data_IF_179975610538
#
_entry.id   IF_179975610538
#
_cell.length_a   1.000
_cell.length_b   1.000
_cell.length_c   1.000
_cell.angle_alpha   90.00
_cell.angle_beta   90.00
_cell.angle_gamma   90.00
#
_symmetry.space_group_name_H-M   'P 1'
#
loop_
_entity.id
_entity.type
_entity.pdbx_description
1 polymer ?
#
# COMPACT_ATOMS: atom_id res chain seq x y z
N UNK A 1 9.31 5.56 -19.28
CA UNK A 1 8.93 4.59 -18.18
C UNK A 1 7.72 5.52 -17.03
N UNK A 2 8.77 6.76 -16.59
CA UNK A 2 8.12 7.49 -15.72
C UNK A 2 6.34 7.87 -15.50
N UNK A 3 6.14 7.96 -16.68
CA UNK A 3 4.77 8.43 -17.36
C UNK A 3 3.93 7.10 -17.27
N UNK A 4 4.35 6.32 -17.25
CA UNK A 4 3.56 4.96 -17.24
C UNK A 4 3.12 4.21 -15.76
N UNK A 5 3.76 4.70 -14.64
CA UNK A 5 3.07 4.20 -13.14
C UNK A 5 2.22 5.61 -12.74
N UNK A 6 3.16 6.99 -13.09
CA UNK A 6 2.05 7.73 -12.53
C UNK A 6 0.77 7.40 -12.85
N UNK A 7 0.38 7.26 -14.45
CA UNK A 7 -1.21 6.79 -14.38
C UNK A 7 -1.86 5.56 -14.47
N UNK A 8 -0.96 4.77 -13.19
CA UNK A 8 -1.33 3.57 -12.56
C UNK A 8 -1.90 3.95 -11.32
N UNK A 9 -1.55 5.51 -10.86
CA UNK A 9 -1.85 5.93 -9.77
C UNK A 9 -3.22 6.50 -9.57
N UNK A 10 -3.87 6.53 -10.59
CA UNK A 10 -4.95 7.19 -10.66
C UNK A 10 -6.33 5.99 -10.60
N UNK A 11 -5.62 4.68 -10.74
CA UNK A 11 -6.23 3.50 -9.86
C UNK A 11 -6.84 3.33 -8.71
N UNK A 12 -6.14 4.59 -8.02
CA UNK A 12 -6.39 4.69 -6.21
C UNK A 12 -7.83 5.36 -5.59
N UNK A 13 -8.46 5.88 -7.11
CA UNK A 13 -9.28 6.96 -6.52
C UNK A 13 -10.29 5.71 -6.15
N UNK A 14 -10.40 4.40 -7.55
CA UNK A 14 -11.45 3.34 -7.12
C UNK A 14 -11.44 2.71 -5.65
N UNK A 15 -10.68 3.38 -4.78
CA UNK A 15 -10.91 3.35 -3.14
C UNK A 15 -11.73 4.05 -3.02
N UNK A 16 -12.39 5.05 -3.45
CA UNK A 16 -13.33 5.55 -2.62
C UNK A 16 -14.71 4.90 -3.04
N UNK A 17 -14.96 3.89 -3.21
CA UNK A 17 -16.17 3.13 -3.96
C UNK A 17 -16.05 1.85 -2.57
N UNK A 18 -15.38 2.32 -1.44
CA UNK A 18 -15.60 1.60 -0.03
C UNK A 18 -16.65 2.68 0.43
N UNK A 19 -16.93 4.28 0.36
CA UNK A 19 -17.89 4.37 0.80
C UNK A 19 -19.01 4.16 0.52
N UNK A 20 -19.46 3.26 -0.49
CA UNK A 20 -20.51 3.09 -0.77
C UNK A 20 -20.80 1.90 0.41
N UNK A 21 -20.64 1.31 1.36
CA UNK A 21 -20.11 1.25 2.68
C UNK A 21 -21.61 1.68 3.66
N UNK A 22 -21.05 2.70 3.18
CA UNK A 22 -22.71 3.98 4.08
C UNK A 22 -24.14 4.03 3.75
N UNK A 23 -24.26 3.41 2.85
CA UNK A 23 -25.37 3.40 1.79
C UNK A 23 -26.02 1.83 1.85
N UNK A 24 -24.77 1.03 1.35
CA UNK A 24 -25.48 -0.88 1.59
C UNK A 24 -24.94 -1.37 2.61
N UNK A 25 -24.81 -0.89 3.78
CA UNK A 25 -24.39 -1.48 5.01
C UNK A 25 -23.84 -2.70 4.89
N UNK A 26 -22.81 -2.93 3.57
CA UNK A 26 -22.13 -4.63 2.98
C UNK A 26 -21.02 -3.91 3.42
N UNK A 27 -20.54 -4.79 4.25
CA UNK A 27 -18.83 -5.03 4.71
C UNK A 27 -17.99 -4.97 3.78
N UNK A 28 -17.92 -5.85 2.64
CA UNK A 28 -17.47 -6.19 1.47
C UNK A 28 -17.41 -5.11 0.40
N UNK A 29 -18.30 -4.02 0.57
CA UNK A 29 -18.00 -2.28 -0.15
C UNK A 29 -16.67 -1.99 0.45
N UNK A 30 -15.85 -2.19 1.80
CA UNK A 30 -14.89 -1.63 2.29
C UNK A 30 -13.48 -2.03 1.90
N UNK A 31 -13.63 -3.20 1.43
CA UNK A 31 -12.11 -3.85 0.85
C UNK A 31 -11.79 -3.20 -0.73
N UNK A 32 -12.48 -2.15 -0.84
CA UNK A 32 -12.23 -1.66 -1.89
C UNK A 32 -11.07 -0.67 -1.15
N UNK A 33 -10.91 -0.25 -0.19
CA UNK A 33 -10.01 0.39 0.33
C UNK A 33 -8.42 -0.46 -0.26
N UNK A 34 -8.29 -1.13 -0.20
CA UNK A 34 -6.85 -2.01 -1.10
C UNK A 34 -6.40 -0.91 -2.09
N UNK A 35 -8.07 -0.27 -3.28
CA UNK A 35 -7.54 0.31 -4.21
C UNK A 35 -6.31 1.68 -4.02
N UNK A 36 -6.14 2.16 -2.77
CA UNK A 36 -5.14 3.41 -1.99
C UNK A 36 -3.93 3.09 -2.25
N UNK A 37 -3.47 1.63 -2.35
CA UNK A 37 -2.23 1.02 -2.43
C UNK A 37 -1.80 1.72 -3.81
N UNK A 38 -2.22 1.74 -4.71
CA UNK A 38 -2.05 2.42 -5.75
C UNK A 38 -1.33 3.77 -6.21
N UNK A 39 -1.30 4.75 -5.21
CA UNK A 39 -1.33 5.84 -4.67
C UNK A 39 -0.13 5.68 -4.46
N UNK A 40 0.73 4.64 -4.32
CA UNK A 40 2.33 4.52 -4.28
C UNK A 40 3.09 4.75 -5.23
N UNK A 41 2.20 4.77 -6.73
CA UNK A 41 2.68 4.61 -7.94
C UNK A 41 3.05 6.34 -8.49
N UNK A 42 2.33 6.92 -7.48
CA UNK A 42 2.04 8.67 -7.51
C UNK A 42 4.11 8.94 -6.87
N UNK A 43 3.76 8.73 -5.79
CA UNK A 43 4.69 9.27 -4.94
C UNK A 43 5.77 8.59 -5.82
N UNK A 44 6.29 7.07 -6.24
CA UNK A 44 7.26 6.53 -7.15
C UNK A 44 7.66 7.39 -8.27
N UNK A 45 6.64 7.86 -9.19
CA UNK A 45 6.96 8.48 -9.78
C UNK A 45 7.36 9.92 -9.68
N UNK A 46 7.74 10.60 -8.62
CA UNK A 46 8.01 12.20 -8.37
C UNK A 46 9.37 11.71 -8.05
N UNK A 47 9.89 10.31 -8.10
CA UNK A 47 11.99 9.83 -7.64
C UNK A 47 12.12 9.96 -9.02
N UNK A 48 12.97 11.35 -8.97
CA UNK A 48 13.66 11.81 -10.87
C UNK A 48 15.17 10.87 -9.88
N UNK A 49 15.50 10.07 -10.63
CA UNK A 49 16.75 9.46 -10.83
C UNK A 49 16.91 8.51 -11.45
N UNK A 50 18.41 8.18 -12.35
CA UNK A 50 18.70 7.01 -12.83
C UNK A 50 18.61 5.43 -12.27
N UNK A 51 17.51 4.97 -12.14
CA UNK A 51 17.22 4.02 -11.70
C UNK A 51 17.96 2.10 -12.03
N UNK A 52 19.29 2.73 -12.83
CA UNK A 52 20.37 1.89 -12.61
C UNK A 52 21.73 2.14 -11.73
N UNK A 53 21.19 3.85 -11.20
CA UNK A 53 22.22 4.04 -10.05
C UNK A 53 22.13 3.23 -9.22
N UNK A 54 23.84 3.10 -8.52
CA UNK A 54 23.77 2.10 -7.25
C UNK A 54 23.53 3.01 -6.03
N UNK A 55 23.69 3.98 -6.03
CA UNK A 55 22.73 4.06 -4.82
C UNK A 55 21.29 4.07 -4.79
N UNK A 56 20.65 4.21 -6.29
CA UNK A 56 18.92 3.96 -6.13
C UNK A 56 18.78 2.42 -5.57
N UNK A 57 19.67 1.79 -6.06
CA UNK A 57 19.62 0.21 -5.38
C UNK A 57 19.64 -0.13 -4.35
N UNK A 58 20.55 0.79 -3.40
CA UNK A 58 20.99 0.67 -1.78
C UNK A 58 19.69 1.10 -1.10
N UNK A 59 19.13 2.54 -1.52
CA UNK A 59 17.91 3.01 -0.87
C UNK A 59 16.63 2.00 -1.29
N UNK A 60 16.50 1.35 -2.82
CA UNK A 60 15.44 0.26 -2.60
C UNK A 60 15.64 -0.42 -1.59
N UNK A 61 16.99 -1.52 -1.43
CA UNK A 61 17.14 -2.53 -0.61
C UNK A 61 16.41 -2.05 0.67
N UNK A 62 17.33 -0.72 1.37
CA UNK A 62 16.91 0.05 2.31
C UNK A 62 14.96 0.33 2.90
N UNK A 63 14.47 0.42 2.20
CA UNK A 63 13.03 0.64 2.01
C UNK A 63 12.52 -0.35 1.82
N UNK A 64 12.94 -1.58 1.64
CA UNK A 64 12.30 -2.78 1.19
C UNK A 64 12.69 -3.42 2.93
N UNK A 65 13.93 -3.07 3.07
CA UNK A 65 14.21 -3.82 4.65
C UNK A 65 13.25 -3.30 5.73
N UNK A 66 12.86 -1.91 5.96
CA UNK A 66 12.32 -1.53 6.63
C UNK A 66 10.77 -1.81 6.22
N UNK A 67 10.03 -1.98 5.51
CA UNK A 67 8.76 -1.89 4.91
C UNK A 67 8.76 -3.99 5.24
N UNK A 68 9.81 -4.59 5.25
CA UNK A 68 9.28 -6.09 5.17
C UNK A 68 9.32 -6.18 6.81
N UNK A 69 9.93 -5.40 7.82
CA UNK A 69 9.84 -5.17 9.29
C UNK A 69 8.61 -5.33 9.64
N UNK A 70 8.22 -4.00 9.09
CA UNK A 70 6.48 -3.24 9.01
C UNK A 70 5.55 -4.35 8.67
N UNK A 71 5.87 -5.38 7.44
CA UNK A 71 5.19 -6.38 6.93
C UNK A 71 4.66 -7.42 7.69
N UNK A 72 5.63 -7.61 8.65
CA UNK A 72 5.70 -8.48 10.14
C UNK A 72 4.53 -8.19 10.92
N UNK A 73 4.69 -7.11 11.20
CA UNK A 73 4.11 -6.66 12.32
C UNK A 73 2.98 -6.46 11.92
N UNK A 74 2.60 -6.35 10.56
CA UNK A 74 1.34 -6.26 9.87
C UNK A 74 0.63 -7.43 10.22
N UNK A 75 1.27 -8.15 9.73
CA UNK A 75 0.79 -9.60 9.58
C UNK A 75 0.93 -10.54 10.60
N UNK A 76 1.41 -10.15 11.71
CA UNK A 76 1.40 -10.84 13.66
C UNK A 76 -0.31 -9.98 14.13
N UNK A 77 -0.36 -9.00 13.50
CA UNK A 77 -1.65 -8.47 14.02
C UNK A 77 -2.84 -9.38 12.96
N UNK A 78 -3.02 -9.26 11.70
CA UNK A 78 -3.50 -9.18 11.10
C UNK A 78 -4.35 -11.11 11.53
N UNK A 79 -3.06 -12.01 11.91
CA UNK A 79 -3.37 -13.32 12.35
C UNK A 79 -4.54 -13.28 13.92
N UNK A 80 -3.46 -12.42 14.57
CA UNK A 80 -4.06 -12.59 15.90
C UNK A 80 -5.53 -11.86 15.90
N UNK A 81 -6.20 -11.19 15.10
CA UNK A 81 -7.75 -10.83 15.07
C UNK A 81 -8.09 -12.00 13.76
N UNK A 82 -7.51 -12.86 13.10
CA UNK A 82 -8.29 -13.87 12.59
C UNK A 82 -8.40 -14.71 12.74
N UNK A 83 -7.78 -15.15 14.40
CA UNK A 83 -7.88 -16.04 15.21
C UNK A 83 -9.19 -15.80 16.44
N UNK A 84 -9.29 -14.50 17.08
CA UNK A 84 -10.54 -13.86 17.37
C UNK A 84 -11.67 -13.62 17.03
N UNK A 85 -12.03 -13.27 15.61
CA UNK A 85 -13.05 -13.10 15.48
C UNK A 85 -13.26 -14.26 14.38
N UNK A 86 -12.95 -14.86 13.64
CA UNK A 86 -13.35 -16.12 12.68
C UNK A 86 -14.09 -15.19 11.68
N UNK A 87 -14.59 -13.96 11.33
CA UNK A 87 -15.08 -13.26 10.28
C UNK A 87 -14.44 -12.92 9.28
N UNK A 88 -14.83 -13.56 8.02
CA UNK A 88 -13.85 -13.67 6.57
C UNK A 88 -14.24 -12.25 6.17
N UNK A 89 -15.17 -11.73 5.76
CA UNK A 89 -15.65 -10.17 5.48
C UNK A 89 -14.73 -9.20 6.31
N UNK A 90 -14.51 -9.16 7.71
CA UNK A 90 -13.18 -8.55 8.30
C UNK A 90 -12.13 -8.67 8.05
N UNK A 91 -11.88 -10.04 8.18
CA UNK A 91 -10.14 -10.39 7.22
C UNK A 91 -10.24 -9.46 6.21
N UNK A 92 -11.14 -9.94 4.91
CA UNK A 92 -10.45 -8.93 3.84
C UNK A 92 -10.76 -7.52 3.58
N UNK A 93 -11.46 -6.93 4.80
CA UNK A 93 -11.43 -5.58 4.99
C UNK A 93 -9.54 -5.14 5.27
N UNK A 94 -9.50 -5.59 6.30
CA UNK A 94 -8.05 -5.49 7.31
C UNK A 94 -7.04 -6.30 6.10
N UNK A 95 -6.93 -7.04 5.42
CA UNK A 95 -5.97 -7.50 4.50
C UNK A 95 -6.11 -6.15 3.55
N UNK A 96 -7.07 -5.74 2.82
CA UNK A 96 -7.10 -4.72 2.10
C UNK A 96 -6.35 -3.21 2.55
N UNK A 97 -6.72 -3.03 3.66
CA UNK A 97 -5.84 -1.73 4.51
C UNK A 97 -4.54 -1.93 5.28
N UNK A 98 -4.23 -3.26 5.32
CA UNK A 98 -2.87 -3.57 5.30
C UNK A 98 -1.80 -3.67 4.13
N UNK A 99 -2.24 -4.29 3.34
CA UNK A 99 -2.25 -3.85 1.60
C UNK A 99 -1.65 -2.30 1.09
N UNK A 100 -2.86 -2.16 1.27
CA UNK A 100 -2.66 -0.60 0.93
C UNK A 100 -2.22 0.31 2.02
N UNK A 101 -1.82 -0.06 3.04
CA UNK A 101 -0.71 0.71 4.39
C UNK A 101 0.58 0.33 3.72
N UNK A 102 1.28 -0.79 3.49
CA UNK A 102 2.50 -1.51 3.22
C UNK A 102 3.05 -0.83 2.14
N UNK A 103 2.08 -0.80 0.64
CA UNK A 103 2.56 -0.48 -0.27
C UNK A 103 2.91 1.13 -0.17
N UNK A 104 2.20 1.99 0.42
CA UNK A 104 2.48 3.01 0.35
C UNK A 104 3.38 3.71 1.41
N UNK A 105 3.39 3.27 2.69
CA UNK A 105 4.79 2.73 3.86
C UNK A 105 6.08 2.77 3.00
N UNK A 106 6.30 2.03 1.74
CA UNK A 106 7.53 1.69 0.94
C UNK A 106 7.63 2.65 -0.11
N UNK A 107 6.78 3.38 -0.52
CA UNK A 107 6.86 4.28 -1.55
C UNK A 107 7.21 5.46 -1.01
N UNK A 108 7.04 5.93 0.30
CA UNK A 108 7.12 6.76 1.07
C UNK A 108 8.87 6.84 1.59
N UNK A 109 8.69 5.82 2.07
CA UNK A 109 10.34 5.46 2.88
C UNK A 109 11.18 5.63 1.42
N UNK A 110 11.00 5.16 0.19
CA UNK A 110 11.98 5.06 -1.04
C UNK A 110 12.08 6.40 -1.29
N UNK A 111 10.95 7.71 -1.10
CA UNK A 111 11.25 8.96 -1.54
C UNK A 111 12.20 9.46 -0.25
N UNK A 112 12.00 9.49 0.23
CA UNK A 112 12.70 10.12 1.57
C UNK A 112 13.81 9.48 1.98
N UNK A 113 14.70 8.12 1.16
CA UNK A 113 16.14 8.17 1.01
C UNK A 113 16.47 8.43 -0.11
N UNK A 114 15.70 8.86 -1.33
CA UNK A 114 15.99 8.97 -2.47
C UNK A 114 16.40 10.89 -2.25
N UNK A 115 15.34 11.77 -1.85
CA UNK A 115 15.13 13.17 -1.54
C UNK A 115 16.72 13.77 -0.32
N UNK A 116 17.48 12.63 0.26
CA UNK A 116 18.41 12.68 1.31
C UNK A 116 19.80 13.15 0.21
#
# INVERSE_FOLDING_TARGET
>A
MIQKKFFMGFCGFLGFLSLKYFSSGNIADLTYIGFFAFFSNFIISKINGDKADERYVQDEKAAMAFTGQFAIIELFILWCIAIVSRNVELMCVLLSITYAVTLNVYAIKLYILEEK
#
